data_IF_943630165999
#
_entry.id   IF_943630165999
#
_cell.length_a   1.000
_cell.length_b   1.000
_cell.length_c   1.000
_cell.angle_alpha   90.00
_cell.angle_beta   90.00
_cell.angle_gamma   90.00
#
_symmetry.space_group_name_H-M   'P 1'
#
loop_
_entity.id
_entity.type
_entity.pdbx_description
1 polymer ?
#
# COMPACT_ATOMS: atom_id res chain seq x y z
N UNK A 1 45.79 17.42 10.48
CA UNK A 1 44.76 16.26 9.77
C UNK A 1 43.43 16.53 11.42
N UNK A 2 42.22 16.93 10.76
CA UNK A 2 41.62 17.03 11.69
C UNK A 2 40.49 15.82 11.34
N UNK A 3 40.64 15.15 12.33
CA UNK A 3 39.07 13.79 12.28
C UNK A 3 37.89 14.88 12.74
N UNK A 4 37.23 14.60 12.02
CA UNK A 4 35.90 15.12 12.03
C UNK A 4 34.96 14.02 12.53
N UNK A 5 34.86 14.06 13.60
CA UNK A 5 34.02 13.08 14.54
C UNK A 5 32.90 13.26 14.07
N UNK A 6 32.34 12.08 12.70
CA UNK A 6 31.03 11.97 12.47
C UNK A 6 30.11 11.80 14.00
N UNK A 7 29.04 12.92 14.37
CA UNK A 7 28.51 12.41 15.09
C UNK A 7 27.13 11.42 14.64
N UNK A 8 27.42 10.35 15.00
CA UNK A 8 26.02 9.53 14.94
C UNK A 8 24.91 9.85 15.63
N UNK A 9 23.96 10.93 14.62
CA UNK A 9 22.57 10.95 14.77
C UNK A 9 22.01 10.45 15.98
N UNK A 10 22.00 10.12 17.05
CA UNK A 10 21.01 9.32 17.89
C UNK A 10 19.96 9.17 17.22
N UNK A 11 19.04 7.43 16.74
CA UNK A 11 17.94 7.48 16.50
C UNK A 11 16.88 8.46 17.15
N UNK A 12 15.53 8.50 16.72
CA UNK A 12 14.36 9.00 17.80
C UNK A 12 13.79 8.12 18.31
N UNK A 13 13.65 8.13 19.39
CA UNK A 13 12.95 7.30 20.37
C UNK A 13 11.82 6.67 19.97
N UNK A 14 11.43 5.55 19.89
CA UNK A 14 9.99 5.23 19.45
C UNK A 14 9.33 5.34 21.38
N UNK A 15 8.42 5.45 20.85
CA UNK A 15 7.26 5.73 22.23
C UNK A 15 6.14 5.37 22.06
N UNK A 16 5.34 4.90 23.07
CA UNK A 16 3.75 4.55 23.05
C UNK A 16 3.15 5.93 22.33
N UNK A 17 2.51 6.22 21.45
CA UNK A 17 1.38 7.09 20.93
C UNK A 17 0.32 7.62 22.32
N UNK A 18 0.90 8.80 22.52
CA UNK A 18 -0.66 9.34 24.47
C UNK A 18 -2.29 9.13 23.17
N UNK A 19 -2.37 8.98 22.15
CA UNK A 19 -3.41 8.66 21.48
C UNK A 19 -3.21 6.92 21.28
N UNK A 20 -2.90 6.08 21.94
CA UNK A 20 -3.05 4.59 22.67
C UNK A 20 -3.63 5.01 23.61
N UNK A 21 -4.42 5.73 24.64
CA UNK A 21 -4.45 6.13 25.63
C UNK A 21 -6.10 6.18 25.68
N UNK A 22 -6.28 6.48 24.28
CA UNK A 22 -8.33 6.92 23.87
C UNK A 22 -8.54 5.72 22.93
N UNK A 23 -8.01 4.60 23.02
CA UNK A 23 -8.52 3.35 22.30
C UNK A 23 -8.27 2.39 23.06
N UNK A 24 -9.40 1.15 22.80
CA UNK A 24 -9.60 0.10 23.29
C UNK A 24 -9.07 -0.86 23.78
N UNK A 25 -7.73 -1.05 22.50
CA UNK A 25 -7.10 -2.05 22.36
C UNK A 25 -5.57 -0.95 22.31
N UNK A 26 -4.43 -1.15 22.91
CA UNK A 26 -3.31 -0.51 23.46
C UNK A 26 -2.37 -1.00 22.44
N UNK A 27 -2.27 -2.36 22.42
CA UNK A 27 -0.91 -3.48 21.23
C UNK A 27 -1.88 -4.09 20.66
N UNK A 28 -0.85 -4.95 19.91
CA UNK A 28 -0.66 -6.10 19.15
C UNK A 28 -0.90 -7.28 19.97
N UNK A 29 -1.52 -8.50 19.53
CA UNK A 29 -2.16 -10.06 20.49
C UNK A 29 -0.48 -10.41 19.97
N UNK A 30 0.36 -11.05 20.71
CA UNK A 30 1.33 -11.96 20.18
C UNK A 30 1.14 -13.17 20.99
N UNK A 31 0.85 -13.65 20.82
CA UNK A 31 1.15 -15.50 22.01
C UNK A 31 1.72 -16.80 20.73
N UNK A 32 2.56 -17.67 21.44
CA UNK A 32 2.44 -18.53 20.94
C UNK A 32 3.77 -18.25 19.77
N UNK A 33 4.31 -17.58 19.74
CA UNK A 33 5.50 -17.10 18.49
C UNK A 33 4.18 -16.37 17.33
N UNK A 34 3.32 -16.01 17.64
CA UNK A 34 2.41 -15.58 16.55
C UNK A 34 2.07 -14.27 16.92
N UNK A 35 1.43 -13.30 16.12
CA UNK A 35 0.60 -11.95 15.88
C UNK A 35 -1.01 -12.42 15.63
N UNK A 36 -1.86 -11.94 16.31
CA UNK A 36 -3.56 -12.07 15.70
C UNK A 36 -3.93 -10.74 15.79
N UNK A 37 -5.37 -11.01 14.84
CA UNK A 37 -5.95 -9.69 14.81
C UNK A 37 -6.82 -9.75 16.05
N UNK A 38 -7.05 -8.34 16.68
CA UNK A 38 -8.20 -8.19 17.94
C UNK A 38 -9.45 -9.36 17.93
N UNK A 39 -9.91 -9.06 16.56
CA UNK A 39 -11.04 -9.70 16.03
C UNK A 39 -10.56 -11.06 14.95
N UNK A 40 -10.89 -12.16 15.69
CA UNK A 40 -10.36 -13.35 15.29
C UNK A 40 -10.93 -13.35 13.33
N UNK A 41 -10.49 -13.74 12.42
CA UNK A 41 -10.91 -13.58 10.98
C UNK A 41 -11.68 -15.02 10.93
N UNK A 42 -12.56 -14.98 10.55
CA UNK A 42 -13.19 -16.47 10.22
C UNK A 42 -12.55 -17.16 9.22
N UNK A 43 -12.26 -18.69 10.17
CA UNK A 43 -11.08 -19.32 9.25
C UNK A 43 -12.06 -20.23 7.67
N UNK A 44 -11.43 -20.24 6.50
CA UNK A 44 -11.73 -20.98 5.58
C UNK A 44 -11.72 -22.42 6.09
N UNK A 45 -13.01 -23.00 5.77
CA UNK A 45 -14.33 -24.24 5.98
C UNK A 45 -12.83 -25.21 5.08
N UNK A 46 -12.91 -26.35 5.15
CA UNK A 46 -12.27 -27.27 3.82
C UNK A 46 -13.68 -27.37 2.45
N UNK A 47 -14.67 -27.23 3.09
CA UNK A 47 -15.53 -27.17 1.98
C UNK A 47 -15.71 -25.80 1.36
N UNK A 48 -15.23 -24.53 2.17
CA UNK A 48 -15.12 -23.45 1.26
C UNK A 48 -13.74 -23.26 0.96
N UNK A 49 -12.55 -23.98 1.00
CA UNK A 49 -11.66 -24.05 -0.18
C UNK A 49 -11.56 -25.14 -1.12
N UNK A 50 -12.84 -26.53 -0.88
CA UNK A 50 -12.86 -26.66 -2.50
C UNK A 50 -13.88 -26.13 -3.48
N UNK A 51 -14.57 -25.01 -2.77
CA UNK A 51 -15.63 -23.91 -3.58
C UNK A 51 -14.60 -23.06 -3.84
N UNK A 52 -13.67 -23.05 -3.39
CA UNK A 52 -12.99 -21.42 -3.64
C UNK A 52 -11.80 -22.05 -5.10
N UNK A 53 -11.12 -23.59 -4.63
CA UNK A 53 -10.88 -23.82 -6.43
C UNK A 53 -11.79 -24.30 -7.10
N UNK A 54 -12.56 -24.55 -7.34
CA UNK A 54 -13.51 -24.85 -7.85
C UNK A 54 -13.90 -23.17 -8.90
N UNK A 55 -14.26 -22.13 -8.21
CA UNK A 55 -14.07 -20.64 -8.49
C UNK A 55 -12.87 -20.40 -8.99
N UNK A 56 -11.68 -20.83 -9.24
CA UNK A 56 -10.25 -20.63 -9.93
C UNK A 56 -10.24 -21.07 -11.35
N UNK A 57 -10.69 -22.39 -11.25
CA UNK A 57 -10.90 -23.01 -12.11
C UNK A 57 -11.85 -22.82 -13.76
N UNK A 58 -13.32 -22.65 -12.51
CA UNK A 58 -14.77 -22.33 -13.25
C UNK A 58 -14.90 -20.99 -13.66
N UNK A 59 -14.86 -19.56 -12.83
CA UNK A 59 -15.02 -18.64 -12.52
C UNK A 59 -14.09 -17.59 -12.46
N UNK A 60 -13.06 -18.11 -13.53
CA UNK A 60 -12.04 -17.01 -13.86
C UNK A 60 -12.91 -15.62 -14.24
N UNK A 61 -12.22 -14.58 -14.04
CA UNK A 61 -12.37 -12.53 -14.72
C UNK A 61 -12.43 -13.13 -15.86
N UNK A 62 -13.06 -11.86 -16.81
CA UNK A 62 -13.22 -12.14 -18.19
C UNK A 62 -11.99 -11.36 -18.30
N UNK A 63 -11.85 -9.95 -17.87
CA UNK A 63 -10.12 -9.21 -17.70
C UNK A 63 -9.64 -9.60 -16.58
N UNK A 64 -9.21 -10.43 -16.86
CA UNK A 64 -8.10 -11.07 -15.41
C UNK A 64 -6.85 -9.74 -15.66
N UNK A 65 -6.34 -9.42 -16.49
CA UNK A 65 -4.91 -8.44 -16.41
C UNK A 65 -5.54 -7.56 -17.89
N UNK A 66 -5.17 -6.41 -18.04
CA UNK A 66 -5.58 -5.33 -19.08
C UNK A 66 -4.90 -5.86 -20.88
N UNK A 67 -5.74 -5.90 -21.80
CA UNK A 67 -5.51 -6.30 -22.78
C UNK A 67 -5.33 -5.58 -24.26
N UNK A 68 -4.48 -5.52 -24.73
CA UNK A 68 -3.70 -4.07 -25.88
C UNK A 68 -2.21 -4.01 -25.47
N UNK A 69 -1.42 -3.18 -25.87
CA UNK A 69 0.40 -3.15 -25.97
C UNK A 69 0.32 -1.96 -24.98
N UNK A 70 -0.76 -1.02 -24.24
CA UNK A 70 -0.31 -0.26 -23.17
C UNK A 70 -1.51 -0.13 -22.45
N UNK A 71 -2.43 -0.64 -21.50
CA UNK A 71 -3.93 -0.67 -21.16
C UNK A 71 -3.46 -0.04 -19.50
N UNK A 72 -2.81 0.34 -18.79
CA UNK A 72 -2.35 1.02 -18.17
C UNK A 72 -1.12 2.04 -18.12
N UNK A 73 -1.54 2.92 -18.06
CA UNK A 73 -0.58 4.39 -18.24
C UNK A 73 0.11 4.69 -17.51
N UNK A 74 1.62 4.69 -17.99
CA UNK A 74 2.57 4.89 -17.31
C UNK A 74 3.36 6.29 -17.11
N UNK A 75 3.41 7.58 -17.01
CA UNK A 75 3.63 8.94 -16.73
C UNK A 75 5.07 8.27 -16.27
N UNK A 76 6.02 8.79 -17.64
CA UNK A 76 7.25 8.51 -17.07
C UNK A 76 7.84 9.80 -16.20
N UNK A 77 8.43 9.09 -15.03
CA UNK A 77 9.28 9.95 -14.07
C UNK A 77 10.78 10.36 -14.31
N UNK A 78 11.43 11.15 -13.95
CA UNK A 78 12.77 11.48 -14.04
C UNK A 78 13.48 12.24 -12.91
N UNK A 79 14.84 11.54 -11.79
CA UNK A 79 15.00 12.03 -10.93
C UNK A 79 15.13 13.34 -11.07
N UNK A 80 15.37 14.37 -11.72
CA UNK A 80 15.45 15.92 -12.05
C UNK A 80 13.96 16.20 -11.34
N UNK A 81 13.22 15.53 -11.87
CA UNK A 81 11.70 16.11 -11.71
C UNK A 81 11.11 15.91 -10.53
N UNK A 82 11.31 15.09 -9.55
CA UNK A 82 11.24 14.91 -8.20
C UNK A 82 12.47 16.04 -7.61
N UNK A 83 13.14 16.18 -7.54
CA UNK A 83 14.14 17.25 -7.30
C UNK A 83 13.94 18.62 -7.47
N UNK A 84 13.10 19.03 -8.31
CA UNK A 84 12.71 20.40 -8.03
C UNK A 84 12.06 20.94 -7.18
N UNK A 85 12.26 21.83 -6.21
CA UNK A 85 11.82 22.52 -5.02
C UNK A 85 9.82 22.68 -5.74
N UNK A 86 9.11 21.65 -4.89
CA UNK A 86 8.32 21.66 -5.24
C UNK A 86 7.03 21.38 -3.56
N UNK A 87 5.59 22.00 -3.37
CA UNK A 87 5.28 21.29 -3.01
C UNK A 87 5.14 20.13 -2.28
N UNK A 88 4.49 19.49 -0.75
CA UNK A 88 4.82 17.94 -0.59
C UNK A 88 3.71 17.39 -1.58
N UNK A 89 4.40 16.24 -2.31
CA UNK A 89 3.50 15.91 -3.60
C UNK A 89 3.65 14.15 -3.32
N UNK A 90 2.51 13.76 -3.88
CA UNK A 90 2.56 11.89 -3.27
C UNK A 90 2.50 11.68 -5.49
N UNK A 91 3.33 10.61 -5.48
CA UNK A 91 3.46 9.06 -6.55
C UNK A 91 3.18 8.34 -6.26
N UNK A 92 2.44 7.51 -7.39
CA UNK A 92 1.75 5.90 -7.38
C UNK A 92 2.74 5.26 -8.23
N UNK A 93 3.98 4.62 -7.76
CA UNK A 93 4.52 4.03 -8.87
C UNK A 93 4.18 2.26 -9.33
N UNK A 94 2.96 1.87 -8.49
CA UNK A 94 2.54 0.58 -8.59
C UNK A 94 1.68 0.19 -7.64
N UNK A 95 0.83 -0.59 -6.99
CA UNK A 95 0.00 -1.14 -6.66
C UNK A 95 0.15 -0.68 -5.09
N UNK A 96 0.62 -0.67 -4.22
CA UNK A 96 1.18 0.26 -3.13
C UNK A 96 1.91 0.92 -2.29
N UNK A 97 2.88 0.66 -3.30
CA UNK A 97 3.90 1.63 -3.62
C UNK A 97 4.05 3.20 -3.46
N UNK A 98 3.73 3.88 -2.74
CA UNK A 98 3.66 5.74 -3.17
C UNK A 98 5.23 5.90 -2.45
N UNK A 99 5.83 7.00 -3.46
CA UNK A 99 6.72 7.92 -3.17
C UNK A 99 6.25 9.60 -2.76
N UNK A 100 6.71 9.41 -1.73
CA UNK A 100 6.03 10.74 -0.49
C UNK A 100 6.87 11.67 -0.65
N UNK A 101 6.86 12.51 -1.37
CA UNK A 101 7.81 14.13 -1.43
C UNK A 101 7.26 14.93 0.10
N UNK A 102 7.63 14.92 1.21
CA UNK A 102 7.17 15.45 2.40
C UNK A 102 7.93 16.67 3.07
N UNK A 103 8.34 17.83 2.95
CA UNK A 103 9.14 18.62 3.62
C UNK A 103 10.40 18.46 2.57
N UNK A 104 9.93 18.53 1.63
CA UNK A 104 11.14 17.91 0.86
C UNK A 104 12.11 16.88 0.87
N UNK A 105 11.82 16.29 1.87
CA UNK A 105 12.11 14.37 2.36
C UNK A 105 11.80 13.84 1.51
N UNK A 106 12.13 12.35 0.82
CA UNK A 106 11.60 11.31 0.33
C UNK A 106 11.12 10.39 1.20
N UNK A 107 10.02 9.66 1.18
CA UNK A 107 9.71 8.30 1.83
C UNK A 107 9.10 7.67 0.80
N UNK A 108 8.66 6.10 1.01
CA UNK A 108 8.41 5.39 0.02
C UNK A 108 8.19 4.63 1.10
N UNK A 109 6.84 3.94 0.45
CA UNK A 109 5.77 2.62 1.30
C UNK A 109 5.76 1.34 0.34
N UNK A 110 5.85 0.08 0.68
CA UNK A 110 5.68 -0.65 0.34
C UNK A 110 6.13 -0.86 -0.80
N UNK A 111 8.18 -0.88 -0.88
CA UNK A 111 8.22 -0.73 -2.71
C UNK A 111 8.25 -2.22 -3.23
N UNK A 112 7.59 -2.04 -4.15
CA UNK A 112 7.96 -3.70 -4.86
C UNK A 112 8.15 -3.38 -6.32
N UNK A 113 9.01 -3.62 -7.15
CA UNK A 113 9.56 -3.21 -8.44
C UNK A 113 9.79 -4.26 -9.36
N UNK A 114 9.80 -5.99 -8.71
CA UNK A 114 9.90 -6.62 -9.14
C UNK A 114 8.95 -7.20 -10.00
N UNK A 115 9.25 -8.00 -11.28
CA UNK A 115 8.33 -7.89 -12.23
C UNK A 115 7.21 -8.90 -11.85
N UNK A 116 7.21 -9.56 -10.76
CA UNK A 116 6.56 -10.59 -10.19
C UNK A 116 6.46 -10.85 -8.69
N UNK A 117 5.05 -10.64 -8.28
CA UNK A 117 4.63 -10.86 -6.39
C UNK A 117 4.89 -12.39 -6.20
N UNK A 118 6.07 -12.55 -5.76
CA UNK A 118 6.73 -14.06 -5.99
C UNK A 118 8.06 -14.54 -5.69
N UNK A 119 7.75 -15.28 -4.59
CA UNK A 119 9.27 -15.90 -4.15
C UNK A 119 9.92 -16.35 -5.33
N UNK A 120 9.39 -16.74 -6.74
CA UNK A 120 10.40 -16.86 -7.59
C UNK A 120 9.19 -16.36 -9.10
N UNK A 121 11.17 -15.72 -9.77
CA UNK A 121 10.40 -14.86 -10.76
C UNK A 121 9.66 -15.18 -12.30
N UNK A 122 9.93 -17.15 -12.64
CA UNK A 122 9.00 -17.70 -13.15
C UNK A 122 7.42 -17.98 -13.29
N UNK A 123 6.94 -17.58 -11.19
CA UNK A 123 5.96 -18.29 -11.17
C UNK A 123 5.14 -17.27 -10.68
N UNK A 124 3.63 -16.88 -10.32
CA UNK A 124 3.17 -16.00 -9.62
C UNK A 124 2.84 -14.73 -10.03
N UNK A 125 1.68 -14.13 -9.91
CA UNK A 125 1.18 -12.55 -10.23
C UNK A 125 2.55 -11.85 -11.01
N UNK A 126 1.81 -11.80 -12.08
CA UNK A 126 2.79 -10.61 -13.32
C UNK A 126 2.20 -9.39 -12.47
N UNK A 127 3.41 -8.24 -12.98
CA UNK A 127 2.84 -6.56 -12.95
C UNK A 127 2.24 -6.22 -14.59
N UNK A 128 1.47 -5.50 -14.71
CA UNK A 128 0.67 -5.22 -15.64
C UNK A 128 1.54 -4.21 -16.83
N UNK A 129 2.19 -3.16 -15.98
CA UNK A 129 3.04 -2.05 -16.45
C UNK A 129 4.33 -2.52 -15.86
N UNK A 130 5.23 -1.59 -16.24
CA UNK A 130 6.62 -1.36 -15.98
C UNK A 130 6.46 -0.32 -14.50
N UNK A 131 7.70 0.01 -13.67
CA UNK A 131 7.36 0.99 -12.86
C UNK A 131 7.58 2.15 -13.44
N UNK A 132 6.86 3.52 -13.05
CA UNK A 132 7.83 4.81 -13.31
C UNK A 132 8.98 4.93 -13.44
N UNK A 133 9.91 4.83 -12.14
CA UNK A 133 11.46 4.48 -12.04
C UNK A 133 11.51 3.30 -11.51
N UNK A 134 12.84 3.33 -11.52
CA UNK A 134 13.78 1.64 -11.07
C UNK A 134 14.65 2.48 -9.98
N UNK A 135 14.45 1.31 -8.78
CA UNK A 135 15.27 1.57 -7.43
C UNK A 135 16.37 2.43 -7.80
N UNK A 136 17.19 2.37 -8.89
CA UNK A 136 18.80 3.57 -8.92
C UNK A 136 18.17 4.37 -9.74
N UNK A 137 17.20 5.02 -9.93
CA UNK A 137 16.59 6.13 -10.24
C UNK A 137 15.79 6.99 -8.96
N UNK A 138 15.74 6.17 -7.97
CA UNK A 138 14.99 7.05 -6.65
C UNK A 138 16.24 7.94 -6.24
N UNK A 139 15.65 9.38 -5.97
CA UNK A 139 16.40 10.23 -4.98
C UNK A 139 16.62 9.47 -3.52
N UNK A 140 17.55 9.88 -2.99
CA UNK A 140 17.74 9.58 -1.16
C UNK A 140 16.67 9.46 -0.66
N UNK A 141 15.95 8.59 0.33
CA UNK A 141 15.13 8.07 0.93
C UNK A 141 15.36 8.51 2.33
N UNK A 142 14.94 9.14 2.87
CA UNK A 142 14.49 9.78 4.61
C UNK A 142 14.12 8.10 4.79
N UNK A 143 13.09 7.78 4.12
CA UNK A 143 12.51 6.34 5.10
C UNK A 143 11.74 5.66 4.13
N UNK A 144 11.52 4.20 4.37
CA UNK A 144 10.95 2.93 3.45
C UNK A 144 10.09 2.89 4.92
N UNK A 145 8.85 2.80 4.47
CA UNK A 145 7.85 2.49 5.27
C UNK A 145 6.92 0.98 4.93
N UNK A 146 7.11 0.29 5.75
CA UNK A 146 6.59 -1.23 5.54
C UNK A 146 5.39 -1.86 6.13
N UNK A 147 4.09 -1.75 5.74
CA UNK A 147 3.06 -2.23 6.25
C UNK A 147 3.07 -4.17 7.07
N UNK A 148 2.93 -4.81 5.46
CA UNK A 148 3.44 -5.87 6.42
C UNK A 148 4.32 -7.06 5.32
N UNK A 149 4.39 -8.35 5.55
CA UNK A 149 5.07 -9.40 4.73
C UNK A 149 5.36 -9.75 3.42
N UNK A 150 3.73 -10.03 3.00
CA UNK A 150 3.74 -10.29 1.64
C UNK A 150 4.42 -9.89 0.45
N UNK A 151 4.11 -11.04 -0.46
CA UNK A 151 5.49 -10.67 -1.61
C UNK A 151 5.23 -9.57 -2.34
N UNK A 152 3.64 -8.84 -2.54
CA UNK A 152 3.80 -7.55 -3.27
C UNK A 152 3.51 -6.25 -2.47
N UNK A 153 4.08 -6.36 -0.84
CA UNK A 153 4.41 -5.49 -0.32
C UNK A 153 5.68 -5.38 0.26
N UNK A 154 6.09 -6.69 0.58
CA UNK A 154 8.21 -6.79 0.82
C UNK A 154 8.52 -7.57 -0.13
N UNK A 155 9.60 -7.05 -1.46
CA UNK A 155 9.98 -7.36 -2.33
C UNK A 155 11.30 -7.62 -1.44
N UNK A 156 12.19 -8.49 -2.00
CA UNK A 156 13.39 -9.08 -1.64
C UNK A 156 14.56 -8.26 -2.73
N UNK A 157 14.03 -7.86 -3.80
CA UNK A 157 15.27 -7.28 -5.37
C UNK A 157 14.75 -5.84 -4.56
N UNK A 158 13.80 -5.46 -4.58
CA UNK A 158 13.36 -3.62 -3.84
C UNK A 158 14.29 -3.31 -2.92
N UNK A 159 14.36 -4.35 -2.06
CA UNK A 159 14.93 -3.83 -0.85
C UNK A 159 16.12 -3.72 -0.69
N UNK A 160 17.02 -4.72 -1.64
CA UNK A 160 18.39 -4.74 -1.80
C UNK A 160 18.93 -3.88 -2.25
N UNK A 161 18.36 -3.55 -3.39
CA UNK A 161 18.04 -2.41 -4.43
C UNK A 161 18.12 -0.68 -3.04
N UNK A 162 17.53 -0.58 -2.71
CA UNK A 162 17.35 0.39 -1.92
C UNK A 162 17.98 0.65 -0.53
N UNK A 163 18.69 -0.48 0.02
CA UNK A 163 19.34 -0.38 0.99
C UNK A 163 20.04 0.69 1.68
N UNK A 164 20.84 0.64 0.30
CA UNK A 164 21.93 2.03 0.14
C UNK A 164 21.37 3.27 0.23
N UNK A 165 20.35 3.39 -0.46
CA UNK A 165 19.57 4.78 -0.55
C UNK A 165 18.95 5.23 0.57
N UNK A 166 17.94 4.51 1.69
CA UNK A 166 17.43 4.82 2.30
C UNK A 166 17.94 4.89 4.01
N UNK A 167 17.93 5.96 4.55
CA UNK A 167 18.33 6.14 5.69
C UNK A 167 17.84 5.50 6.98
N UNK A 168 16.66 4.71 6.82
CA UNK A 168 15.85 4.00 7.48
C UNK A 168 14.81 3.19 7.33
N UNK A 169 14.60 2.19 7.56
CA UNK A 169 13.75 1.27 7.05
C UNK A 169 12.21 1.41 8.77
N UNK A 170 10.98 1.58 8.34
CA UNK A 170 10.14 2.11 9.68
C UNK A 170 8.49 0.39 9.15
N UNK A 171 8.87 -0.61 10.18
CA UNK A 171 8.64 -1.73 9.90
C UNK A 171 7.21 -2.33 11.02
N UNK A 172 6.78 -3.48 10.80
CA UNK A 172 6.07 -3.51 11.68
C UNK A 172 7.05 -4.87 12.45
N UNK A 173 6.69 -5.18 13.71
CA UNK A 173 7.58 -6.33 14.47
C UNK A 173 7.77 -7.26 13.79
N UNK A 174 8.92 -8.31 13.54
CA UNK A 174 8.94 -9.68 13.45
C UNK A 174 9.86 -9.43 11.78
N UNK A 175 9.67 -8.09 10.91
CA UNK A 175 9.91 -7.62 9.51
C UNK A 175 11.34 -7.21 9.18
N UNK A 176 12.25 -6.78 10.49
CA UNK A 176 13.46 -6.78 11.00
C UNK A 176 14.34 -7.69 10.80
N UNK A 177 14.17 -9.17 10.97
CA UNK A 177 15.12 -10.12 11.47
C UNK A 177 15.05 -10.53 9.54
N UNK A 178 14.09 -10.26 8.86
CA UNK A 178 13.79 -10.35 7.08
C UNK A 178 14.54 -9.89 6.38
N UNK A 179 14.86 -8.13 6.73
CA UNK A 179 15.55 -7.13 5.99
C UNK A 179 16.82 -7.12 6.26
N UNK A 180 17.61 -7.71 7.24
CA UNK A 180 18.62 -7.79 7.91
C UNK A 180 19.30 -9.64 7.12
N UNK A 181 18.46 -10.51 7.06
CA UNK A 181 18.70 -11.63 5.94
C UNK A 181 19.08 -10.91 4.83
N UNK A 182 18.63 -10.29 4.23
CA UNK A 182 18.79 -9.21 3.32
C UNK A 182 19.95 -8.09 2.78
N UNK A 183 20.20 -8.01 4.41
CA UNK A 183 21.67 -7.31 4.07
C UNK A 183 21.39 -5.62 4.73
N UNK A 184 19.92 -4.99 5.11
CA UNK A 184 20.08 -4.34 5.34
C UNK A 184 20.74 -4.31 6.78
N UNK A 185 21.23 -2.87 7.22
CA UNK A 185 21.99 -2.86 8.71
C UNK A 185 20.71 -2.93 9.81
N UNK A 186 21.25 -3.63 11.09
CA UNK A 186 20.18 -3.41 12.20
C UNK A 186 20.03 -2.23 12.25
N UNK A 187 20.98 -0.98 12.88
CA UNK A 187 20.65 -0.12 13.14
C UNK A 187 19.78 0.92 11.88
N UNK A 188 19.88 0.65 11.10
CA UNK A 188 18.64 0.93 9.97
C UNK A 188 17.88 0.58 10.30
N UNK A 189 17.17 -0.59 11.04
CA UNK A 189 15.41 -0.75 10.65
C UNK A 189 15.10 -0.56 12.44
N UNK A 190 13.66 0.17 12.23
CA UNK A 190 12.64 0.50 13.55
C UNK A 190 11.67 -0.49 13.53
N UNK A 191 11.61 -1.30 14.24
CA UNK A 191 10.56 -2.27 14.45
C UNK A 191 9.19 -1.52 15.50
N UNK A 192 8.32 -1.74 15.16
CA UNK A 192 7.32 -0.95 15.41
C UNK A 192 5.93 -1.84 16.12
N UNK A 193 5.46 -1.98 17.27
CA UNK A 193 4.06 -2.36 17.44
C UNK A 193 2.81 -1.51 17.08
N UNK A 194 1.43 -1.64 17.17
CA UNK A 194 0.62 -0.84 17.38
C UNK A 194 0.41 0.17 18.15
N UNK A 195 -0.08 1.47 17.65
CA UNK A 195 0.41 2.64 18.34
C UNK A 195 1.41 3.26 18.75
N UNK A 196 2.68 2.70 18.25
CA UNK A 196 3.72 3.18 18.33
C UNK A 196 3.88 4.33 17.86
N UNK A 197 4.75 5.06 17.52
CA UNK A 197 4.99 6.51 17.11
C UNK A 197 6.52 7.10 16.84
N UNK A 198 7.20 7.67 16.00
CA UNK A 198 8.42 8.29 16.17
C UNK A 198 8.61 9.21 15.81
N UNK A 199 9.19 10.60 16.05
CA UNK A 199 9.30 11.50 15.27
C UNK A 199 10.19 11.54 14.29
N UNK A 200 10.35 12.12 13.07
CA UNK A 200 11.69 11.85 12.27
C UNK A 200 12.22 13.49 11.63
N UNK A 201 12.69 14.39 11.97
CA UNK A 201 12.91 15.76 11.23
C UNK A 201 11.41 16.36 11.48
N UNK A 202 11.20 16.50 10.56
CA UNK A 202 9.56 17.30 10.38
C UNK A 202 8.23 16.05 9.93
N UNK A 203 8.15 15.22 10.62
CA UNK A 203 7.24 13.71 9.75
C UNK A 203 6.93 12.81 11.34
N UNK A 204 5.79 12.84 11.46
CA UNK A 204 5.64 12.41 12.37
C UNK A 204 5.04 10.61 11.58
N UNK A 205 5.55 9.47 12.16
CA UNK A 205 5.24 7.99 11.82
C UNK A 205 4.52 7.40 13.10
N UNK A 206 3.42 6.70 12.64
CA UNK A 206 2.64 6.21 13.61
C UNK A 206 1.91 4.49 12.94
N UNK A 207 2.35 3.78 13.58
CA UNK A 207 1.98 2.11 13.06
C UNK A 207 0.56 2.00 13.93
N UNK A 208 -0.50 2.44 13.02
CA UNK A 208 -1.88 1.99 13.69
C UNK A 208 -2.35 0.53 13.61
N UNK A 209 -3.38 0.45 13.78
CA UNK A 209 -3.85 -1.86 13.56
C UNK A 209 -3.82 -1.57 12.29
N UNK A 210 -4.05 -2.89 12.10
CA UNK A 210 -4.84 -3.43 10.33
C UNK A 210 -5.41 -4.71 10.76
N UNK A 211 -6.10 -5.11 9.96
CA UNK A 211 -6.86 -6.61 10.05
C UNK A 211 -6.63 -7.22 8.75
N UNK A 212 -5.42 -7.93 9.22
CA UNK A 212 -4.70 -9.10 8.09
C UNK A 212 -3.71 -9.90 8.59
N UNK A 213 -3.19 -10.39 7.76
CA UNK A 213 -1.96 -11.53 8.32
C UNK A 213 -0.76 -11.29 7.95
N UNK A 214 0.54 -11.99 8.23
CA UNK A 214 1.50 -12.30 7.46
C UNK A 214 2.13 -13.89 6.87
N UNK A 215 2.58 -13.80 5.83
CA UNK A 215 3.45 -15.65 5.61
C UNK A 215 3.27 -15.34 4.58
N UNK A 216 5.32 -16.12 4.21
CA UNK A 216 5.85 -16.15 2.74
C UNK A 216 6.00 -17.83 2.30
N UNK A 217 5.84 -18.39 3.52
CA UNK A 217 6.30 -19.71 3.20
C UNK A 217 5.19 -20.59 3.79
N UNK A 218 5.24 -22.00 3.99
CA UNK A 218 4.46 -23.00 4.61
C UNK A 218 4.78 -22.43 6.74
N UNK A 219 5.23 -22.19 6.98
CA UNK A 219 6.15 -22.43 8.70
C UNK A 219 5.89 -21.09 9.06
N UNK A 220 5.48 -19.98 8.72
CA UNK A 220 6.11 -18.41 9.09
C UNK A 220 4.65 -17.41 8.82
N UNK A 221 4.03 -18.42 8.91
CA UNK A 221 2.17 -17.56 8.97
C UNK A 221 2.55 -17.29 10.78
N UNK A 222 1.82 -15.71 10.73
CA UNK A 222 1.75 -14.68 11.39
C UNK A 222 3.02 -14.75 12.42
N UNK A 223 4.35 -14.63 11.97
CA UNK A 223 5.31 -14.78 12.62
C UNK A 223 6.17 -13.34 12.65
N UNK A 224 5.73 -12.45 11.89
CA UNK A 224 5.95 -11.20 11.89
C UNK A 224 4.13 -10.28 12.06
N UNK A 225 4.19 -9.00 12.64
CA UNK A 225 3.31 -8.18 12.48
C UNK A 225 3.16 -7.55 11.37
N UNK A 226 1.85 -7.12 11.06
CA UNK A 226 0.92 -6.19 9.89
C UNK A 226 0.40 -4.72 10.56
N UNK A 227 0.40 -3.59 10.03
CA UNK A 227 -0.40 -2.53 10.52
C UNK A 227 -0.85 -1.82 9.26
N UNK A 228 -1.51 -0.52 9.56
CA UNK A 228 -1.23 0.63 8.59
C UNK A 228 -0.51 1.76 9.18
N UNK A 229 -0.35 2.55 8.45
CA UNK A 229 0.16 3.70 8.61
C UNK A 229 -0.22 4.91 8.86
N UNK A 230 -0.44 6.00 10.16
CA UNK A 230 0.00 7.72 9.92
C UNK A 230 0.80 7.94 9.47
N UNK A 231 0.83 8.88 8.80
CA UNK A 231 2.10 9.87 8.22
C UNK A 231 1.62 11.33 7.97
N UNK A 232 2.63 11.91 9.56
CA UNK A 232 2.20 13.49 9.18
C UNK A 232 3.33 14.27 8.77
N UNK A 233 3.15 15.14 7.97
CA UNK A 233 4.23 16.33 8.14
C UNK A 233 3.31 17.96 8.47
N UNK A 234 3.60 18.95 8.89
CA UNK A 234 3.54 19.88 9.23
C UNK A 234 2.31 20.97 7.87
N UNK A 235 2.53 20.12 6.23
CA UNK A 235 1.75 20.70 5.93
C UNK A 235 0.72 19.87 5.43
N UNK A 236 1.09 17.95 5.64
CA UNK A 236 0.20 16.99 5.09
C UNK A 236 0.06 16.05 6.25
N UNK A 237 -1.41 15.21 6.50
CA UNK A 237 -1.65 14.43 6.93
C UNK A 237 -2.46 13.08 6.04
N UNK A 238 -1.36 11.76 5.83
CA UNK A 238 -1.67 10.69 4.94
C UNK A 238 -1.94 9.89 6.16
N UNK A 239 -2.80 8.93 5.79
CA UNK A 239 -3.10 7.36 6.18
C UNK A 239 -2.63 6.84 4.91
N UNK A 240 -2.11 5.41 5.32
CA UNK A 240 -1.37 4.25 4.29
C UNK A 240 -2.07 3.08 4.94
N UNK A 241 -3.09 2.15 4.33
CA UNK A 241 -3.94 1.41 5.19
C UNK A 241 -2.85 0.04 4.87
N UNK A 242 -1.91 0.04 3.91
CA UNK A 242 -1.66 -1.49 3.85
C UNK A 242 -2.79 -2.16 3.47
N UNK A 243 -3.34 -3.50 3.42
CA UNK A 243 -4.02 -4.10 3.51
C UNK A 243 -4.66 -4.61 4.49
N UNK A 244 -5.88 -4.12 4.79
CA UNK A 244 -6.92 -4.78 5.85
C UNK A 244 -8.19 -5.12 5.41
N UNK A 245 -8.76 -5.66 5.69
CA UNK A 245 -10.28 -6.17 6.20
C UNK A 245 -10.82 -5.04 6.72
N UNK A 246 -11.83 -4.59 6.71
CA UNK A 246 -12.89 -3.72 7.37
C UNK A 246 -12.86 -4.10 8.68
N UNK A 247 -12.52 -3.23 9.76
CA UNK A 247 -12.45 -3.11 11.17
C UNK A 247 -13.25 -1.61 11.97
N UNK A 248 -13.33 -2.06 13.04
CA UNK A 248 -14.30 -0.39 14.11
C UNK A 248 -12.74 0.63 14.06
N UNK A 249 -11.39 -0.06 14.39
CA UNK A 249 -10.18 0.98 14.23
C UNK A 249 -10.03 1.74 13.30
N UNK A 250 -10.84 1.74 12.16
CA UNK A 250 -10.79 3.11 11.08
C UNK A 250 -11.60 4.05 12.26
N UNK A 251 -12.38 4.18 12.27
CA UNK A 251 -13.04 5.40 13.25
C UNK A 251 -11.87 5.75 14.74
N UNK A 252 -11.14 4.69 15.03
CA UNK A 252 -10.67 5.13 16.29
C UNK A 252 -9.56 6.00 15.83
N UNK A 253 -8.81 5.46 14.50
CA UNK A 253 -7.86 6.39 13.99
C UNK A 253 -7.98 7.38 13.70
N UNK A 254 -9.73 7.51 12.91
CA UNK A 254 -10.18 9.10 12.79
C UNK A 254 -10.36 10.02 13.85
N UNK A 255 -10.74 9.23 14.96
CA UNK A 255 -10.60 10.47 15.90
C UNK A 255 -9.85 10.99 16.59
N UNK A 256 -8.55 9.43 16.43
CA UNK A 256 -7.29 10.21 17.21
C UNK A 256 -6.64 11.22 16.16
N UNK A 257 -6.43 10.66 15.01
CA UNK A 257 -5.43 11.65 14.23
C UNK A 257 -6.24 12.44 13.36
N UNK A 258 -7.36 12.06 12.90
CA UNK A 258 -8.50 12.55 11.65
C UNK A 258 -8.75 14.25 11.73
N UNK A 259 -8.91 15.07 11.17
CA UNK A 259 -8.95 14.64 9.56
C UNK A 259 -7.88 14.27 8.80
N UNK A 260 -7.72 13.44 7.68
CA UNK A 260 -6.57 13.31 6.79
C UNK A 260 -6.73 14.05 5.56
N UNK A 261 -5.60 14.71 5.16
CA UNK A 261 -5.96 15.13 4.07
C UNK A 261 -5.65 14.43 2.91
N UNK A 262 -5.47 13.13 2.84
CA UNK A 262 -5.67 12.03 2.10
C UNK A 262 -5.40 10.35 2.64
N UNK A 263 -6.22 9.72 2.28
CA UNK A 263 -6.26 8.48 3.19
C UNK A 263 -5.78 7.51 1.70
N UNK A 264 -4.77 6.99 1.60
CA UNK A 264 -4.26 5.52 0.43
C UNK A 264 -4.96 4.31 1.06
N UNK A 265 -5.96 3.95 0.50
CA UNK A 265 -6.93 3.12 0.94
C UNK A 265 -6.93 1.69 0.01
N UNK A 266 -6.22 0.51 0.38
CA UNK A 266 -6.61 -0.82 -0.51
C UNK A 266 -7.77 -1.10 -0.71
N UNK A 267 -8.23 -0.76 -2.44
CA UNK A 267 -9.48 -1.11 -2.99
C UNK A 267 -9.05 -2.17 -4.72
N UNK A 268 -8.90 -3.14 -3.90
CA UNK A 268 -8.73 -4.48 -5.16
C UNK A 268 -8.10 -5.69 -4.29
N UNK A 269 -7.65 -6.50 -4.58
CA UNK A 269 -7.31 -8.07 -4.33
C UNK A 269 -8.41 -8.55 -3.33
N UNK A 270 -9.44 -8.24 -3.79
CA UNK A 270 -11.05 -8.20 -2.72
C UNK A 270 -11.95 -9.36 -3.24
N UNK A 271 -12.36 -10.35 -2.12
CA UNK A 271 -13.40 -11.34 -3.13
C UNK A 271 -14.69 -11.64 -1.41
N UNK A 272 -15.81 -12.14 -1.70
CA UNK A 272 -16.92 -12.29 -0.88
C UNK A 272 -16.19 -13.30 0.23
N UNK A 273 -15.43 -14.28 -0.37
CA UNK A 273 -14.92 -15.17 0.57
C UNK A 273 -13.61 -15.49 1.20
N UNK A 274 -12.89 -13.98 1.42
CA UNK A 274 -12.40 -13.17 2.26
C UNK A 274 -12.40 -11.85 3.09
N UNK A 275 -13.21 -11.44 3.04
CA UNK A 275 -13.59 -9.96 3.20
C UNK A 275 -13.22 -9.32 4.63
N UNK A 276 -12.72 -10.25 5.52
CA UNK A 276 -11.73 -9.93 6.43
C UNK A 276 -10.50 -9.63 6.58
N UNK A 277 -9.70 -9.75 5.33
CA UNK A 277 -8.38 -9.60 4.87
C UNK A 277 -8.20 -8.35 3.85
N UNK A 278 -9.24 -8.40 2.80
CA UNK A 278 -8.93 -7.26 1.73
C UNK A 278 -10.55 -7.05 1.93
N UNK A 279 -10.66 -5.92 1.82
CA UNK A 279 -11.68 -4.78 1.32
C UNK A 279 -12.68 -4.82 0.50
N UNK A 280 -13.59 -5.00 0.48
CA UNK A 280 -14.82 -4.89 -0.47
C UNK A 280 -14.50 -3.38 -1.07
N UNK A 281 -14.97 -2.97 -2.11
CA UNK A 281 -15.05 -1.45 -2.75
C UNK A 281 -16.00 -0.88 -1.90
N UNK A 282 -17.15 -1.29 -1.08
CA UNK A 282 -18.03 -0.46 -0.39
C UNK A 282 -17.31 -0.29 1.07
N UNK A 283 -16.56 -1.22 1.89
CA UNK A 283 -15.84 -1.04 2.99
C UNK A 283 -14.78 -0.36 3.01
N UNK A 284 -14.14 -0.02 1.79
CA UNK A 284 -13.01 0.68 1.06
C UNK A 284 -13.83 1.85 1.71
N UNK A 285 -14.48 2.86 0.95
CA UNK A 285 -15.33 3.90 1.09
C UNK A 285 -15.91 3.78 2.60
N UNK A 286 -16.25 3.23 3.00
CA UNK A 286 -15.95 3.04 4.78
C UNK A 286 -15.19 3.21 5.50
N UNK A 287 -14.21 3.02 4.99
CA UNK A 287 -13.10 3.11 5.93
C UNK A 287 -12.33 4.43 5.77
N UNK A 288 -12.46 5.32 4.70
CA UNK A 288 -12.17 6.31 4.41
C UNK A 288 -12.71 7.34 5.01
N UNK A 289 -14.36 7.69 5.04
CA UNK A 289 -15.33 7.90 5.78
C UNK A 289 -14.92 8.12 7.44
N UNK A 290 -15.20 6.57 8.02
CA UNK A 290 -14.24 6.77 9.43
C UNK A 290 -13.14 7.14 9.98
N UNK A 291 -12.36 7.05 8.79
CA UNK A 291 -10.64 7.86 8.79
C UNK A 291 -10.87 9.29 8.82
N UNK A 292 -12.21 10.33 8.86
CA UNK A 292 -12.27 11.66 8.83
C UNK A 292 -11.46 11.89 7.26
N UNK A 293 -11.20 10.85 6.24
CA UNK A 293 -10.45 11.57 5.12
C UNK A 293 -11.25 12.85 4.14
N UNK A 294 -10.34 13.42 3.90
CA UNK A 294 -10.75 14.83 2.88
C UNK A 294 -10.44 14.45 0.88
N UNK A 295 -9.37 13.47 0.89
CA UNK A 295 -9.11 12.53 -0.66
C UNK A 295 -8.96 11.61 -0.14
N UNK A 296 -9.61 10.73 -0.99
CA UNK A 296 -9.44 8.76 -1.12
C UNK A 296 -8.23 8.94 -2.23
N UNK A 297 -7.32 8.12 -2.32
CA UNK A 297 -6.40 7.40 -3.13
C UNK A 297 -6.83 5.81 -3.46
N UNK A 298 -7.57 5.35 -4.21
CA UNK A 298 -7.67 3.39 -4.41
C UNK A 298 -5.89 3.30 -4.90
N UNK A 299 -5.56 2.60 -3.95
CA UNK A 299 -4.27 1.73 -3.57
C UNK A 299 -4.28 0.35 -4.06
N UNK A 300 -3.73 -0.90 -4.17
CA UNK A 300 -3.38 -2.44 -4.26
C UNK A 300 -4.30 -3.03 -5.20
N UNK A 301 -4.38 -1.44 -6.43
CA UNK A 301 -5.01 -2.24 -7.88
C UNK A 301 -4.23 -1.77 -9.05
N UNK A 302 -4.81 -2.27 -10.25
CA UNK A 302 -4.05 -1.75 -11.24
C UNK A 302 -2.40 -2.12 -11.64
N UNK A 303 -2.15 -3.22 -11.01
CA UNK A 303 -0.49 -3.59 -10.43
C UNK A 303 -0.47 -5.23 -11.25
N UNK A 304 -1.21 -5.96 -10.40
CA UNK A 304 -1.07 -7.51 -10.00
C UNK A 304 -2.78 -7.96 -10.10
N UNK A 305 -2.55 -8.83 -10.57
CA UNK A 305 -3.80 -9.93 -10.77
C UNK A 305 -4.10 -10.84 -9.69
N UNK A 306 -4.59 -10.71 -8.84
CA UNK A 306 -4.66 -10.65 -7.10
C UNK A 306 -6.00 -11.68 -6.41
N UNK A 307 -7.10 -11.38 -7.27
CA UNK A 307 -7.94 -12.14 -7.08
C UNK A 307 -8.86 -12.51 -8.58
N UNK A 308 -10.09 -12.75 -7.88
CA UNK A 308 -11.17 -13.25 -9.17
C UNK A 308 -11.92 -12.08 -9.83
N UNK A 309 -11.54 -10.60 -9.44
CA UNK A 309 -12.76 -9.88 -10.45
C UNK A 309 -11.85 -9.32 -11.24
N UNK A 310 -12.30 -8.09 -12.30
CA UNK A 310 -11.52 -8.13 -13.49
C UNK A 310 -10.32 -6.71 -13.40
N UNK A 311 -9.73 -6.60 -13.57
CA UNK A 311 -8.38 -5.58 -13.41
C UNK A 311 -8.86 -3.88 -13.03
N UNK A 312 -9.86 -4.25 -13.76
CA UNK A 312 -10.38 -2.64 -13.82
C UNK A 312 -11.89 -2.26 -13.07
N UNK A 313 -12.52 -3.46 -12.64
CA UNK A 313 -13.46 -3.23 -11.61
C UNK A 313 -13.80 -2.40 -10.39
N UNK A 314 -12.19 -2.76 -9.98
CA UNK A 314 -11.90 -1.70 -8.43
C UNK A 314 -12.41 -0.30 -8.67
N UNK A 315 -11.81 0.09 -9.84
CA UNK A 315 -11.69 1.48 -10.29
C UNK A 315 -13.33 1.82 -10.40
N UNK A 316 -14.08 0.79 -11.19
CA UNK A 316 -15.63 1.05 -11.33
C UNK A 316 -16.19 1.30 -10.15
N UNK A 317 -16.27 0.35 -9.31
CA UNK A 317 -16.65 0.21 -8.46
C UNK A 317 -16.80 1.74 -7.21
N UNK A 318 -15.54 1.66 -7.38
CA UNK A 318 -14.87 2.85 -6.09
C UNK A 318 -15.51 4.04 -6.71
N UNK A 319 -15.28 4.59 -8.08
CA UNK A 319 -15.72 5.46 -8.86
C UNK A 319 -17.43 5.86 -8.88
N UNK A 320 -18.19 4.86 -8.81
CA UNK A 320 -19.32 4.75 -8.68
C UNK A 320 -19.99 5.58 -7.13
N UNK A 321 -19.26 4.75 -6.06
CA UNK A 321 -19.97 4.68 -5.02
C UNK A 321 -19.22 5.82 -4.43
N UNK A 322 -18.00 6.23 -4.64
CA UNK A 322 -17.71 7.80 -4.28
C UNK A 322 -18.63 8.79 -4.67
N UNK A 323 -18.76 9.37 -5.49
CA UNK A 323 -19.29 9.72 -6.51
C UNK A 323 -21.05 9.75 -6.09
N UNK A 324 -21.64 9.16 -5.37
CA UNK A 324 -23.22 8.53 -4.76
C UNK A 324 -22.79 9.55 -3.27
N UNK A 325 -20.99 9.22 -2.77
CA UNK A 325 -21.84 10.13 -1.46
C UNK A 325 -20.75 10.80 -1.72
N UNK A 326 -20.17 11.65 -2.58
CA UNK A 326 -19.88 12.95 -2.78
C UNK A 326 -18.14 12.96 -2.45
N UNK A 327 -17.45 11.67 -2.20
CA UNK A 327 -16.41 11.62 -1.83
C UNK A 327 -15.21 11.74 -2.68
N UNK A 328 -14.52 13.08 -2.75
CA UNK A 328 -13.22 13.56 -3.62
C UNK A 328 -12.26 12.24 -3.78
N UNK A 329 -11.84 11.39 -5.12
CA UNK A 329 -10.92 10.58 -5.24
C UNK A 329 -10.16 11.26 -6.16
N UNK A 330 -8.66 10.59 -5.78
CA UNK A 330 -7.84 11.27 -6.38
C UNK A 330 -7.20 9.20 -7.13
N UNK A 331 -7.19 9.72 -8.41
CA UNK A 331 -6.81 8.52 -9.66
C UNK A 331 -5.56 8.97 -10.48
N UNK A 332 -4.82 9.03 -10.02
CA UNK A 332 -3.43 9.30 -11.01
C UNK A 332 -3.18 8.15 -11.35
N UNK A 333 -2.59 8.57 -13.15
CA UNK A 333 -1.68 7.59 -13.86
C UNK A 333 -0.70 6.87 -13.10
N UNK A 334 -0.02 5.94 -12.93
CA UNK A 334 1.19 5.24 -12.27
C UNK A 334 2.14 6.37 -12.45
N UNK A 335 2.93 6.97 -11.90
CA UNK A 335 3.86 8.45 -12.06
C UNK A 335 3.46 9.52 -11.95
N UNK A 336 2.04 9.64 -12.34
CA UNK A 336 1.95 11.13 -12.22
C UNK A 336 1.48 11.72 -10.85
N UNK A 337 1.67 13.24 -10.71
CA UNK A 337 2.27 13.97 -9.30
C UNK A 337 0.95 14.44 -9.21
N UNK A 338 0.65 13.95 -7.57
CA UNK A 338 -0.49 14.57 -6.96
C UNK A 338 -0.25 15.60 -6.01
N UNK A 339 -0.76 17.03 -6.03
CA UNK A 339 -0.53 17.74 -5.22
C UNK A 339 -1.86 18.55 -4.90
N UNK A 340 -2.11 18.53 -3.24
CA UNK A 340 -3.40 18.85 -3.31
C UNK A 340 -3.21 20.71 -2.95
N UNK A 341 -2.30 21.51 -3.24
CA UNK A 341 -2.11 22.62 -3.65
C UNK A 341 -2.80 23.36 -4.97
N UNK A 342 -2.79 22.50 -5.59
CA UNK A 342 -3.97 22.99 -6.85
C UNK A 342 -4.88 21.81 -7.26
N UNK A 343 -5.69 22.49 -7.64
CA UNK A 343 -7.51 21.28 -7.92
C UNK A 343 -6.83 20.36 -8.76
N UNK A 344 -7.46 18.89 -8.52
CA UNK A 344 -7.05 17.47 -8.58
C UNK A 344 -8.49 17.78 -9.72
N UNK A 345 -7.77 17.02 -10.87
CA UNK A 345 -8.63 16.57 -12.32
C UNK A 345 -7.97 14.96 -12.90
N UNK A 346 -8.72 13.80 -12.71
CA UNK A 346 -8.45 12.94 -13.49
C UNK A 346 -9.63 12.64 -14.62
N UNK A 347 -8.86 11.35 -15.30
CA UNK A 347 -9.83 10.88 -16.20
C UNK A 347 -9.63 9.54 -15.89
N UNK A 348 -11.19 8.64 -16.45
CA UNK A 348 -10.72 7.10 -15.95
C UNK A 348 -10.06 6.22 -17.22
N UNK A 349 -9.15 6.50 -16.09
CA UNK A 349 -7.62 5.89 -17.59
C UNK A 349 -7.50 4.79 -17.62
N UNK A 350 -8.28 3.47 -17.00
CA UNK A 350 -9.07 2.34 -17.28
C UNK A 350 -9.68 2.02 -17.98
N UNK A 351 -10.59 3.13 -18.86
CA UNK A 351 -11.50 3.06 -19.66
C UNK A 351 -11.17 3.19 -21.31
N UNK A 352 -9.73 3.48 -21.21
CA UNK A 352 -8.78 4.00 -22.43
C UNK A 352 -9.60 2.87 -23.97
N UNK A 353 -10.10 1.61 -23.86
CA UNK A 353 -10.03 1.06 -24.70
C UNK A 353 -12.13 0.74 -25.24
N UNK A 354 -12.84 0.93 -24.47
CA UNK A 354 -14.35 0.55 -24.65
C UNK A 354 -14.56 0.84 -25.90
N UNK A 355 -13.87 2.21 -26.95
CA UNK A 355 -14.69 1.95 -28.34
C UNK A 355 -13.62 1.38 -28.92
N UNK A 356 -12.74 0.69 -28.50
CA UNK A 356 -12.00 -0.29 -29.53
C UNK A 356 -12.72 -2.14 -29.41
N UNK A 357 -12.99 -2.60 -28.66
CA UNK A 357 -14.19 -3.50 -27.83
C UNK A 357 -15.32 -3.72 -28.32
N UNK A 358 -16.43 -2.38 -28.47
CA UNK A 358 -17.64 -2.30 -29.32
C UNK A 358 -16.76 -2.38 -30.86
N UNK A 359 -16.09 -1.85 -31.13
CA UNK A 359 -15.70 -2.18 -32.68
C UNK A 359 -15.38 -3.28 -33.42
N UNK A 360 -14.93 -4.28 -32.65
CA UNK A 360 -14.42 -5.12 -32.61
C UNK A 360 -15.66 -6.72 -32.53
N UNK A 361 -16.21 -6.16 -31.51
CA UNK A 361 -17.03 -7.03 -31.21
C UNK A 361 -18.21 -6.97 -32.46
N UNK A 362 -18.95 -5.69 -32.78
CA UNK A 362 -19.49 -5.35 -34.04
C UNK A 362 -19.28 -5.91 -35.34
N UNK A 363 -17.56 -6.38 -35.49
CA UNK A 363 -17.04 -6.52 -36.43
C UNK A 363 -17.09 -8.56 -36.45
N UNK A 364 -17.38 -9.13 -35.34
CA UNK A 364 -17.56 -10.33 -35.47
C UNK A 364 -18.54 -10.74 -35.13
N UNK A 365 -19.71 -9.70 -34.73
CA UNK A 365 -21.00 -10.20 -35.13
C UNK A 365 -21.86 -10.27 -36.59
N UNK A 366 -20.96 -9.78 -37.44
CA UNK A 366 -21.47 -9.75 -38.86
C UNK A 366 -20.36 -11.05 -39.96
N UNK A 367 -20.21 -12.26 -39.66
CA UNK A 367 -20.27 -13.37 -40.81
C UNK A 367 -20.89 -14.08 -40.45
#
# INVERSE_FOLDING_TARGET
MAHSSETVAELPAITADPASQLVSSSGSLFRKKRFYNHHTPQAMTVPGLFRLLGRYLFARPAVPAPIGPVPVPVHALTASQLLVPSVDTLYRLGHSTLLLKLNGEFWLTDPVFAKRASPLQWIGPKRFHEPPLMPEQLPALKGIIISHNHYDHLDEMSIKALASRCEQFYVPQGVGRKLQQWGVAAENITEFDWWQSVQVGGTQLVATPARHFSGRGLFDTDRSLWCSWVIRSPALSVFFSGDTGYFDGFKQIGEAYGPFDITCIETGAYDRDWPDVHMLPEQSLQAHLDLNGCYMLPIHNGTFDLALHDWFEPFERITALAAAQQVPLLMPQIGEPVQLSVPQYWYPWWRQHESELVGIIEAMGTD
#
